data_IF_393486151831
#
_entry.id   IF_393486151831
#
_cell.length_a   1.000
_cell.length_b   1.000
_cell.length_c   1.000
_cell.angle_alpha   90.00
_cell.angle_beta   90.00
_cell.angle_gamma   90.00
#
_symmetry.space_group_name_H-M   'P 1'
#
loop_
_entity.id
_entity.type
_entity.pdbx_description
1 polymer ?
#
# COMPACT_ATOMS: atom_id res chain seq x y z
N UNK A 1 -7.04 3.87 -6.99
CA UNK A 1 -5.50 3.55 -8.06
C UNK A 1 -5.45 2.16 -7.21
N UNK A 2 -4.31 1.60 -7.44
CA UNK A 2 -4.13 0.58 -6.95
C UNK A 2 -2.54 0.33 -6.55
N UNK A 3 -2.08 0.09 -5.84
CA UNK A 3 -0.59 0.55 -4.44
C UNK A 3 0.11 -0.97 -5.11
N UNK A 4 1.27 -0.43 -5.81
CA UNK A 4 1.96 -2.13 -6.23
C UNK A 4 3.77 -1.37 -6.23
N UNK A 5 4.40 -2.20 -6.15
CA UNK A 5 6.30 -2.14 -6.36
C UNK A 5 6.38 -0.68 -6.66
N UNK A 6 5.88 -0.90 -8.36
CA UNK A 6 6.33 0.34 -9.16
C UNK A 6 6.03 1.52 -8.59
N UNK A 7 4.58 1.97 -8.46
CA UNK A 7 4.16 2.98 -7.59
C UNK A 7 4.50 3.29 -6.11
N UNK A 8 4.88 1.93 -5.32
CA UNK A 8 4.80 2.59 -3.55
C UNK A 8 5.46 3.46 -3.29
N UNK A 9 6.75 4.22 -4.05
CA UNK A 9 7.64 4.55 -3.40
C UNK A 9 7.06 6.18 -3.31
N UNK A 10 6.25 6.23 -4.05
CA UNK A 10 5.16 8.27 -4.19
C UNK A 10 4.51 8.22 -3.05
N UNK A 11 4.23 6.89 -2.53
CA UNK A 11 3.22 6.88 -0.79
C UNK A 11 4.19 6.49 0.18
N UNK A 12 5.06 6.39 -0.06
CA UNK A 12 5.95 6.71 1.45
C UNK A 12 5.76 7.76 2.61
N UNK A 13 5.40 6.60 3.77
CA UNK A 13 5.43 8.33 4.55
C UNK A 13 3.27 8.88 4.43
N UNK A 14 2.80 8.70 3.13
CA UNK A 14 1.78 8.88 3.16
C UNK A 14 0.48 8.13 3.69
N UNK A 15 -0.69 9.00 4.17
CA UNK A 15 -1.70 8.24 4.11
C UNK A 15 -2.48 8.04 3.33
N UNK A 16 -3.12 6.42 2.90
CA UNK A 16 -3.96 6.16 2.08
C UNK A 16 -5.25 5.42 2.86
N UNK A 17 -6.36 5.65 1.63
CA UNK A 17 -7.67 5.32 2.42
C UNK A 17 -8.32 4.45 0.88
N UNK A 18 -8.86 3.35 1.45
CA UNK A 18 -9.11 2.11 0.65
C UNK A 18 -10.24 1.68 1.20
N UNK A 19 -11.41 0.59 -0.16
CA UNK A 19 -12.40 0.02 0.14
C UNK A 19 -12.27 -0.73 1.37
N UNK A 20 -10.84 -1.36 1.69
CA UNK A 20 -10.76 -2.61 2.62
C UNK A 20 -10.64 -1.71 4.26
N UNK A 21 -10.19 -0.25 4.29
CA UNK A 21 -9.41 0.39 5.14
C UNK A 21 -10.08 1.18 5.24
N UNK A 22 -11.35 1.64 5.48
CA UNK A 22 -12.27 2.66 4.98
C UNK A 22 -12.43 4.16 6.61
N UNK A 23 -11.64 3.05 7.56
CA UNK A 23 -11.01 3.70 8.83
C UNK A 23 -9.86 4.51 9.85
N UNK A 24 -8.69 3.86 8.68
CA UNK A 24 -7.37 3.04 8.95
C UNK A 24 -6.74 3.56 7.71
N UNK A 25 -5.40 4.77 7.54
CA UNK A 25 -4.50 5.20 6.62
C UNK A 25 -3.50 3.81 6.21
N UNK A 26 -3.68 3.21 5.46
CA UNK A 26 -2.45 2.17 4.65
C UNK A 26 -1.09 2.88 5.14
N UNK A 27 -0.49 2.37 5.30
CA UNK A 27 1.45 2.98 5.47
C UNK A 27 2.40 2.25 5.19
N UNK A 28 2.74 3.23 3.86
CA UNK A 28 3.37 2.57 2.93
C UNK A 28 5.10 2.72 3.56
N UNK A 29 5.92 1.33 3.70
CA UNK A 29 7.31 1.60 3.83
C UNK A 29 8.30 0.71 2.23
N UNK A 30 9.32 1.22 3.27
CA UNK A 30 10.26 0.52 1.93
C UNK A 30 11.20 0.34 3.13
N UNK A 31 11.55 -1.25 2.75
CA UNK A 31 12.54 -2.51 3.52
C UNK A 31 13.68 -1.92 2.95
N UNK A 32 14.59 -2.72 3.79
CA UNK A 32 16.14 -2.96 3.61
C UNK A 32 16.78 -3.66 2.34
N UNK A 33 15.58 -4.69 1.93
CA UNK A 33 15.74 -5.17 0.47
C UNK A 33 15.62 -4.41 -0.82
N UNK A 34 15.01 -3.03 -0.66
CA UNK A 34 14.14 -2.21 -1.83
C UNK A 34 12.57 -3.00 -2.30
N UNK A 35 12.31 -3.61 -1.58
CA UNK A 35 10.77 -3.99 -1.49
C UNK A 35 10.25 -3.04 -1.02
N UNK A 36 9.17 -2.87 -1.33
CA UNK A 36 7.98 -1.88 -0.36
C UNK A 36 7.02 -2.74 0.00
N UNK A 37 6.38 -2.15 1.79
CA UNK A 37 5.74 -3.01 2.04
C UNK A 37 4.30 -2.33 2.53
N UNK A 38 3.04 -2.63 2.59
CA UNK A 38 2.32 -1.84 3.27
C UNK A 38 1.66 -2.50 4.99
N UNK A 39 1.35 -1.79 5.63
CA UNK A 39 0.97 -2.00 7.21
C UNK A 39 -1.14 -1.83 6.83
N UNK A 40 -1.13 -2.65 6.93
CA UNK A 40 -3.06 -2.75 7.10
C UNK A 40 -3.39 -2.01 8.53
N UNK A 41 -4.69 -1.84 8.79
CA UNK A 41 -5.39 -1.40 10.23
C UNK A 41 -5.25 -2.51 11.60
N UNK A 42 -4.70 -3.71 11.26
CA UNK A 42 -4.30 -4.67 12.03
C UNK A 42 -3.05 -4.60 12.48
N UNK A 43 -1.77 -3.88 11.47
CA UNK A 43 -0.37 -4.00 11.69
C UNK A 43 0.08 -5.02 11.39
N UNK A 44 -0.49 -5.56 10.39
CA UNK A 44 -0.24 -6.82 9.32
C UNK A 44 0.55 -6.13 8.26
N UNK A 45 1.64 -6.73 8.12
CA UNK A 45 2.77 -6.41 7.69
C UNK A 45 2.60 -7.29 5.93
N UNK A 46 2.21 -6.36 4.67
CA UNK A 46 1.67 -7.11 3.23
C UNK A 46 2.88 -6.45 2.72
N UNK A 47 3.56 -7.68 1.61
CA UNK A 47 4.19 -6.67 0.51
C UNK A 47 3.37 -6.21 -0.95
N UNK A 48 3.71 -5.14 -1.39
CA UNK A 48 2.73 -4.57 -2.11
C UNK A 48 3.23 -5.21 -3.29
N UNK A 49 1.86 -5.76 -4.32
CA UNK A 49 2.06 -6.65 -4.80
C UNK A 49 2.65 -5.81 -6.35
N UNK A 50 3.22 -6.78 -7.40
CA UNK A 50 3.26 -6.44 -9.00
C UNK A 50 2.34 -5.53 -9.29
N UNK A 51 2.70 -4.46 -10.11
CA UNK A 51 1.50 -4.19 -11.23
C UNK A 51 0.71 -5.13 -12.17
N UNK A 52 1.67 -6.49 -12.56
CA UNK A 52 0.69 -7.24 -12.87
C UNK A 52 -0.48 -8.48 -12.29
N UNK A 53 0.20 -8.18 -10.79
CA UNK A 53 -0.78 -9.28 -9.88
C UNK A 53 -2.26 -8.03 -9.40
N UNK A 54 -3.11 -7.97 -10.21
CA UNK A 54 -4.11 -7.56 -10.58
C UNK A 54 -5.00 -7.99 -9.35
N UNK A 55 -5.14 -9.56 -8.96
CA UNK A 55 -5.36 -10.17 -8.11
C UNK A 55 -5.21 -10.22 -6.62
N UNK A 56 -4.20 -9.60 -5.87
CA UNK A 56 -3.28 -8.94 -5.20
C UNK A 56 -3.41 -7.61 -4.97
N UNK A 57 -4.09 -7.12 -6.10
CA UNK A 57 -3.94 -5.70 -5.76
C UNK A 57 -4.57 -5.05 -4.83
N UNK A 58 -4.11 -3.88 -4.08
CA UNK A 58 -4.97 -3.40 -2.72
C UNK A 58 -5.03 -1.47 -3.32
N UNK A 59 -6.44 -1.44 -3.84
CA UNK A 59 -7.32 -0.34 -3.91
C UNK A 59 -7.42 0.52 -3.23
N UNK A 60 -6.89 1.67 -3.19
CA UNK A 60 -7.11 3.06 -2.25
C UNK A 60 -7.93 4.55 -3.11
N UNK A 61 -7.46 5.09 -2.28
CA UNK A 61 -7.73 6.77 -2.46
C UNK A 61 -6.89 7.50 -1.70
N UNK A 62 -6.69 8.71 -2.29
CA UNK A 62 -5.38 9.38 -1.96
C UNK A 62 -6.39 10.31 -0.93
N UNK A 63 -6.14 10.63 0.85
CA UNK A 63 -7.13 11.57 1.31
C UNK A 63 -6.10 12.74 0.74
N UNK A 64 -6.93 13.47 0.19
CA UNK A 64 -6.57 15.02 -0.23
C UNK A 64 -6.54 15.74 1.04
#
# INVERSE_FOLDING_TARGET
MCLTQQNAAQFVGKSLFGGHFHYWPLRVIQHKNGLYYYIDRFGVMMKCPDQNDLFNAVYFSRAE
#
